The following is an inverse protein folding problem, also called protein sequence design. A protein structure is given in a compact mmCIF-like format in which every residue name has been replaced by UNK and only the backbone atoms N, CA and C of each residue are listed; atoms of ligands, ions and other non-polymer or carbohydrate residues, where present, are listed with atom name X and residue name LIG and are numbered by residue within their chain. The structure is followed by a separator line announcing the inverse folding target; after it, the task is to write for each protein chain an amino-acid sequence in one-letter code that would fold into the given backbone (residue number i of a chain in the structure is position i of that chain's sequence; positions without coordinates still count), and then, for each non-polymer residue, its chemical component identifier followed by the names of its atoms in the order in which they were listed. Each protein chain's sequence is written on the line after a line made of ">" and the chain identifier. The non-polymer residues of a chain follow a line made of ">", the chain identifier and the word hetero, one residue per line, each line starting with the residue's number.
data_IF_141734192063
#
_entry.id   IF_141734192063
#
_cell.length_a   1.000
_cell.length_b   1.000
_cell.length_c   1.000
_cell.angle_alpha   90.00
_cell.angle_beta   90.00
_cell.angle_gamma   90.00
#
_symmetry.space_group_name_H-M   'P 1'
#
loop_
_entity.id
_entity.type
_entity.pdbx_description
1 polymer ?
#
# COMPACT_ATOMS: atom_id res chain seq x y z
N UNK A 1 -5.94 12.76 -8.18
CA UNK A 1 -7.06 11.81 -7.47
C UNK A 1 -6.54 12.08 -6.19
N UNK A 2 -7.31 12.47 -5.33
CA UNK A 2 -7.40 12.96 -3.93
C UNK A 2 -7.62 11.56 -3.71
N UNK A 3 -6.75 10.58 -2.24
CA UNK A 3 -7.39 9.46 -1.94
C UNK A 3 -8.79 9.77 -1.02
N UNK A 4 -9.69 8.81 -0.53
CA UNK A 4 -10.58 8.68 -0.02
C UNK A 4 -10.16 9.25 1.57
N UNK A 5 -10.27 10.20 2.05
CA UNK A 5 -10.60 10.62 3.24
C UNK A 5 -11.97 10.67 4.23
N UNK A 6 -11.84 10.20 4.99
CA UNK A 6 -12.60 10.82 6.26
C UNK A 6 -11.99 11.77 6.64
N UNK A 7 -12.96 13.15 6.86
CA UNK A 7 -12.75 14.44 8.26
C UNK A 7 -12.55 13.39 9.42
N UNK A 8 -11.28 13.57 10.02
CA UNK A 8 -11.29 13.26 11.57
C UNK A 8 -12.46 13.90 12.38
N UNK A 9 -13.11 13.23 12.64
CA UNK A 9 -14.33 13.80 13.99
C UNK A 9 -13.77 14.52 14.66
N UNK A 10 -14.28 15.51 15.35
CA UNK A 10 -13.27 17.11 16.43
C UNK A 10 -13.55 15.82 17.12
N UNK A 11 -14.05 14.82 17.55
CA UNK A 11 -14.72 14.29 18.96
C UNK A 11 -13.99 12.80 19.22
N UNK A 12 -13.05 12.01 17.69
CA UNK A 12 -12.09 10.81 17.90
C UNK A 12 -11.86 11.03 19.15
N UNK A 13 -11.20 9.85 19.57
CA UNK A 13 -10.71 9.56 20.76
C UNK A 13 -9.02 9.78 20.26
N UNK A 14 -7.82 10.41 20.43
CA UNK A 14 -6.50 10.47 19.89
C UNK A 14 -5.91 9.43 21.13
N UNK A 15 -5.03 8.67 21.19
CA UNK A 15 -4.00 7.96 21.30
C UNK A 15 -2.41 8.39 21.24
N UNK A 16 -1.44 8.54 22.67
CA UNK A 16 -0.07 8.69 22.17
C UNK A 16 0.07 7.23 21.66
N UNK A 17 1.07 7.04 20.67
CA UNK A 17 2.16 5.66 20.28
C UNK A 17 3.24 5.72 20.31
N UNK A 18 4.33 4.67 20.74
CA UNK A 18 5.44 5.24 20.33
C UNK A 18 5.79 4.40 18.97
N UNK A 19 6.56 4.76 18.27
CA UNK A 19 7.59 4.43 16.89
C UNK A 19 7.19 2.73 16.62
N UNK A 20 5.58 2.36 15.66
CA UNK A 20 6.15 1.10 15.37
C UNK A 20 6.85 0.79 14.31
N UNK A 21 8.45 1.11 13.81
CA UNK A 21 9.25 0.07 13.38
C UNK A 21 10.64 0.23 14.63
N UNK A 22 10.24 1.10 15.48
CA UNK A 22 11.47 0.60 16.65
C UNK A 22 11.63 0.94 17.93
N UNK A 23 10.04 1.28 18.05
CA UNK A 23 9.33 0.87 19.70
C UNK A 23 10.40 2.49 20.14
N UNK A 24 10.75 3.32 19.91
CA UNK A 24 10.94 4.62 20.31
C UNK A 24 9.89 5.58 20.73
N UNK A 25 9.88 5.79 21.65
CA UNK A 25 9.15 7.29 22.04
C UNK A 25 9.54 8.46 21.85
N UNK A 26 10.58 8.59 21.43
CA UNK A 26 11.03 10.43 20.88
C UNK A 26 11.23 10.29 19.33
N UNK A 27 10.13 11.53 19.24
CA UNK A 27 10.12 12.09 17.72
C UNK A 27 9.89 14.06 18.14
N UNK A 28 9.87 14.00 16.83
CA UNK A 28 9.90 15.50 16.06
C UNK A 28 8.17 15.82 15.59
N UNK A 29 7.35 17.15 15.79
CA UNK A 29 6.67 17.32 14.37
C UNK A 29 7.23 17.08 12.93
N UNK A 30 6.44 16.78 12.30
CA UNK A 30 7.14 17.04 10.58
C UNK A 30 5.79 17.39 9.80
N UNK A 31 4.62 17.12 10.06
CA UNK A 31 3.79 18.21 9.13
C UNK A 31 2.51 18.46 9.92
N UNK A 32 2.21 19.67 10.23
CA UNK A 32 0.79 20.04 10.86
C UNK A 32 -0.33 19.92 10.06
N UNK A 33 -0.98 19.20 10.05
CA UNK A 33 -2.42 19.56 9.00
C UNK A 33 -3.63 19.63 10.21
N UNK A 34 -4.62 20.18 9.46
CA UNK A 34 -6.31 20.50 10.37
C UNK A 34 -6.53 19.10 10.78
N UNK A 35 -6.74 19.28 12.01
CA UNK A 35 -7.33 18.19 13.26
C UNK A 35 -6.51 17.07 13.57
N UNK A 36 -4.74 17.20 12.41
CA UNK A 36 -4.25 15.88 13.30
C UNK A 36 -2.30 16.55 13.08
N UNK A 37 -1.86 15.98 13.10
CA UNK A 37 -0.15 15.71 12.91
C UNK A 37 0.25 14.68 12.56
N UNK A 38 1.64 14.64 12.04
CA UNK A 38 2.74 13.58 11.80
C UNK A 38 3.72 14.25 12.61
N UNK A 39 4.40 13.11 13.38
CA UNK A 39 5.95 13.32 13.83
C UNK A 39 6.50 12.69 13.25
N UNK A 40 8.18 12.76 13.47
CA UNK A 40 8.52 11.69 12.79
C UNK A 40 9.93 11.11 13.45
N UNK A 41 9.68 9.98 13.75
CA UNK A 41 10.48 9.16 14.91
C UNK A 41 12.59 10.12 15.08
N UNK A 42 12.93 10.28 16.20
CA UNK A 42 14.22 10.28 15.91
C UNK A 42 15.39 9.58 15.80
N UNK A 43 14.88 8.17 16.20
CA UNK A 43 15.50 7.16 15.83
C UNK A 43 15.94 6.64 14.49
N UNK A 44 14.37 6.25 13.81
CA UNK A 44 14.80 5.27 12.73
C UNK A 44 14.14 6.33 11.55
N UNK A 45 13.88 7.94 11.63
CA UNK A 45 13.13 8.43 11.04
C UNK A 45 11.36 8.37 10.00
N UNK A 46 10.91 7.31 10.62
CA UNK A 46 9.41 6.92 10.19
C UNK A 46 8.63 7.67 10.56
N UNK A 47 7.42 8.52 9.51
CA UNK A 47 6.64 9.60 9.67
C UNK A 47 5.50 8.76 10.27
N UNK A 48 4.62 8.96 11.23
CA UNK A 48 3.41 8.80 11.56
C UNK A 48 2.72 10.02 12.08
N UNK A 49 1.02 9.26 12.40
CA UNK A 49 0.36 9.99 12.52
C UNK A 49 0.61 10.05 14.44
N UNK A 50 0.95 11.06 15.22
CA UNK A 50 0.90 11.10 16.43
C UNK A 50 0.42 12.27 17.16
N UNK A 51 -0.53 12.44 18.06
CA UNK A 51 -1.75 11.35 18.37
C UNK A 51 -2.33 10.58 17.48
N UNK A 52 -2.69 9.50 17.42
CA UNK A 52 -3.64 8.81 16.45
C UNK A 52 -5.07 8.50 16.86
N UNK A 53 -5.79 8.31 16.15
CA UNK A 53 -6.96 7.76 16.10
C UNK A 53 -6.83 6.37 16.75
N UNK A 54 -8.09 5.99 18.00
CA UNK A 54 -8.30 4.62 18.20
C UNK A 54 -8.60 3.84 17.02
N UNK A 55 -7.79 2.48 17.41
CA UNK A 55 -8.37 1.62 16.00
C UNK A 55 -10.12 1.39 15.42
N UNK A 56 -11.13 1.04 16.50
CA UNK A 56 -12.05 0.88 16.74
C UNK A 56 -12.88 2.07 15.49
N UNK A 57 -12.56 3.54 15.64
CA UNK A 57 -12.80 4.88 14.87
C UNK A 57 -12.06 4.67 13.35
N UNK A 58 -11.10 4.10 12.86
CA UNK A 58 -10.38 3.84 11.71
C UNK A 58 -11.32 2.84 10.82
N UNK A 59 -11.09 1.79 11.22
CA UNK A 59 -12.48 0.61 10.74
C UNK A 59 -13.24 1.06 10.16
N UNK A 60 -14.06 1.88 11.01
CA UNK A 60 -15.56 2.80 10.32
C UNK A 60 -16.01 3.19 9.29
N UNK A 61 -14.29 3.96 8.82
CA UNK A 61 -14.63 4.56 7.52
C UNK A 61 -14.52 4.04 6.62
N UNK A 62 -14.58 2.72 6.75
CA UNK A 62 -15.18 1.80 5.43
C UNK A 62 -16.23 1.19 5.20
N UNK A 63 -16.93 2.15 5.00
CA UNK A 63 -18.16 2.04 4.87
C UNK A 63 -19.09 2.25 3.13
N UNK A 64 -20.15 2.09 3.01
CA UNK A 64 -20.73 2.34 1.83
C UNK A 64 -20.23 3.46 0.93
N UNK A 65 -19.68 4.67 1.68
CA UNK A 65 -19.08 5.98 1.07
C UNK A 65 -17.70 5.69 0.30
N UNK A 66 -17.22 4.56 0.87
CA UNK A 66 -15.36 4.53 0.84
C UNK A 66 -15.91 3.66 -0.52
N UNK A 67 -17.28 2.57 -0.46
CA UNK A 67 -17.18 1.40 -2.10
C UNK A 67 -17.57 2.95 -3.06
N UNK A 68 -18.35 3.24 -2.92
CA UNK A 68 -18.74 4.28 -3.73
C UNK A 68 -17.95 4.89 -4.81
N UNK A 69 -16.66 5.78 -3.63
CA UNK A 69 -15.75 6.61 -4.10
C UNK A 69 -14.67 5.72 -5.21
N UNK A 70 -14.63 4.03 -4.73
CA UNK A 70 -13.68 3.15 -5.53
C UNK A 70 -14.32 2.89 -6.07
N UNK A 71 -15.81 2.69 -6.37
CA UNK A 71 -16.36 2.03 -7.79
C UNK A 71 -15.98 3.29 -8.66
N UNK A 72 -16.35 4.33 -8.16
CA UNK A 72 -16.61 5.33 -9.45
C UNK A 72 -15.19 5.78 -9.97
N UNK A 73 -13.75 5.33 -9.28
CA UNK A 73 -12.76 5.74 -9.58
C UNK A 73 -12.02 4.20 -10.05
N UNK A 74 -12.81 3.07 -9.85
CA UNK A 74 -11.79 1.76 -10.44
C UNK A 74 -11.37 1.84 -11.71
N UNK A 75 -11.48 2.71 -12.68
CA UNK A 75 -10.83 2.14 -13.97
C UNK A 75 -9.58 3.25 -13.72
N UNK A 76 -9.43 4.34 -13.26
CA UNK A 76 -8.15 4.63 -12.83
C UNK A 76 -7.14 3.81 -12.17
N UNK A 77 -7.78 3.53 -10.63
CA UNK A 77 -7.04 2.98 -9.74
C UNK A 77 -6.22 1.36 -10.55
N UNK A 78 -7.03 0.84 -10.96
CA UNK A 78 -7.08 -0.67 -11.93
C UNK A 78 -5.61 0.20 -13.35
N UNK A 79 -5.94 0.82 -13.66
CA UNK A 79 -4.92 1.41 -14.98
C UNK A 79 -3.35 2.01 -14.29
N UNK A 80 -3.26 2.18 -12.57
CA UNK A 80 -1.80 2.72 -11.83
C UNK A 80 -1.84 1.30 -11.43
N UNK A 81 -2.45 0.77 -11.05
CA UNK A 81 -2.09 -0.82 -10.11
C UNK A 81 -1.23 -1.62 -11.78
N UNK A 82 -1.70 -1.31 -13.16
CA UNK A 82 -0.81 -2.27 -13.55
C UNK A 82 0.15 -1.04 -14.68
N UNK A 83 0.41 -0.42 -13.99
CA UNK A 83 1.54 0.73 -14.28
C UNK A 83 2.44 0.12 -13.59
N UNK A 84 2.39 0.24 -12.12
CA UNK A 84 3.00 -0.41 -11.22
C UNK A 84 3.96 -1.69 -11.73
N UNK A 85 2.72 -2.36 -11.29
CA UNK A 85 2.78 -4.08 -11.65
C UNK A 85 4.11 -4.43 -13.19
N UNK A 86 3.72 -3.60 -14.32
CA UNK A 86 4.79 -3.22 -15.22
C UNK A 86 5.97 -2.85 -15.00
N UNK A 87 6.01 -1.52 -14.25
CA UNK A 87 7.17 -1.17 -13.55
C UNK A 87 8.30 -2.15 -12.51
N UNK A 88 7.83 -2.58 -12.06
CA UNK A 88 8.15 -3.68 -11.10
C UNK A 88 8.53 -5.02 -12.24
N UNK A 89 8.31 -5.05 -13.20
CA UNK A 89 8.41 -6.74 -14.16
C UNK A 89 7.75 -7.87 -13.53
N UNK A 90 6.46 -7.61 -12.91
CA UNK A 90 5.25 -8.87 -12.88
C UNK A 90 5.53 -10.12 -14.01
N UNK A 91 5.63 -9.47 -15.25
CA UNK A 91 5.63 -10.70 -16.52
C UNK A 91 6.65 -11.30 -16.48
N UNK A 92 7.73 -10.48 -15.93
CA UNK A 92 9.08 -11.36 -15.41
C UNK A 92 9.23 -12.38 -14.11
N UNK A 93 8.56 -12.20 -13.26
CA UNK A 93 8.08 -12.83 -11.95
C UNK A 93 7.04 -13.93 -12.55
N UNK A 94 6.34 -13.52 -13.22
CA UNK A 94 5.69 -14.84 -13.89
C UNK A 94 5.95 -15.83 -14.64
N UNK A 95 7.42 -15.52 -15.29
CA UNK A 95 8.13 -16.39 -16.43
C UNK A 95 9.07 -17.01 -15.38
N UNK A 96 8.99 -16.49 -13.87
CA UNK A 96 10.05 -17.25 -13.18
C UNK A 96 9.04 -18.31 -12.54
N UNK A 97 7.87 -18.18 -11.61
CA UNK A 97 6.53 -18.87 -11.11
C UNK A 97 6.63 -20.16 -12.65
N UNK A 98 6.37 -19.90 -13.50
CA UNK A 98 6.45 -21.02 -14.15
C UNK A 98 7.39 -21.77 -15.09
N UNK A 99 8.55 -21.66 -15.00
CA UNK A 99 9.46 -22.23 -15.46
C UNK A 99 9.94 -22.60 -13.81
N UNK A 100 9.44 -23.04 -12.77
CA UNK A 100 9.44 -23.58 -11.72
C UNK A 100 8.21 -24.96 -11.61
N UNK A 101 9.01 -26.08 -11.50
CA UNK A 101 7.56 -26.91 -11.50
C UNK A 101 7.06 -27.29 -9.87
N UNK A 102 7.77 -26.63 -8.88
CA UNK A 102 6.97 -26.99 -7.73
C UNK A 102 6.03 -25.64 -7.46
N UNK A 103 6.40 -24.81 -8.24
CA UNK A 103 5.30 -23.60 -7.78
C UNK A 103 4.16 -23.60 -8.53
N UNK A 104 3.17 -22.59 -7.95
CA UNK A 104 1.79 -22.33 -8.39
C UNK A 104 1.72 -20.56 -8.50
N UNK A 105 0.62 -20.20 -9.53
CA UNK A 105 0.54 -19.08 -10.04
C UNK A 105 -0.89 -18.65 -8.47
N UNK A 106 -0.19 -18.20 -7.60
CA UNK A 106 -1.26 -18.07 -6.24
C UNK A 106 -1.16 -16.40 -5.74
N UNK A 107 -2.17 -16.00 -6.43
CA UNK A 107 -2.03 -14.35 -5.85
C UNK A 107 -3.13 -13.79 -4.61
N UNK A 108 -2.59 -13.12 -4.05
CA UNK A 108 -3.68 -12.03 -2.77
C UNK A 108 -3.20 -10.83 -3.18
N UNK A 109 -3.97 -10.30 -3.22
CA UNK A 109 -4.37 -8.57 -3.40
C UNK A 109 -5.22 -8.28 -2.29
N UNK A 110 -4.66 -7.76 -1.06
CA UNK A 110 -4.72 -6.86 -0.04
C UNK A 110 -5.33 -5.83 0.30
N UNK A 111 -6.19 -5.29 0.38
CA UNK A 111 -7.29 -4.18 -0.24
C UNK A 111 -7.68 -3.96 -1.50
N UNK A 112 -8.31 -5.31 -1.80
CA UNK A 112 -8.08 -5.39 -2.88
C UNK A 112 -9.60 -4.33 -3.67
N UNK A 113 -10.59 -4.20 -2.94
CA UNK A 113 -11.70 -2.92 -3.24
C UNK A 113 -12.58 -3.84 -4.05
N UNK A 114 -12.88 -3.44 -5.47
CA UNK A 114 -13.96 -4.30 -5.86
C UNK A 114 -13.15 -5.61 -7.16
N UNK A 115 -12.43 -5.74 -6.59
CA UNK A 115 -11.75 -6.96 -6.97
C UNK A 115 -11.12 -7.06 -8.34
N UNK A 116 -11.11 -5.55 -9.34
CA UNK A 116 -10.84 -5.74 -10.62
C UNK A 116 -9.32 -6.44 -11.01
N UNK A 117 -8.78 -6.37 -9.72
CA UNK A 117 -7.21 -6.71 -10.09
C UNK A 117 -7.33 -8.37 -9.92
N UNK A 118 -8.18 -8.90 -9.26
CA UNK A 118 -8.15 -10.27 -8.98
C UNK A 118 -8.66 -10.64 -10.38
N UNK A 119 -9.93 -10.06 -11.17
CA UNK A 119 -10.51 -10.38 -12.28
C UNK A 119 -9.85 -10.59 -13.62
N UNK A 120 -8.20 -9.22 -13.40
CA UNK A 120 -7.32 -9.48 -14.40
C UNK A 120 -6.31 -10.56 -14.41
N UNK A 121 -5.70 -10.83 -12.90
CA UNK A 121 -4.90 -11.56 -13.10
C UNK A 121 -5.11 -13.21 -13.07
N UNK A 122 -6.55 -13.60 -12.82
CA UNK A 122 -7.06 -15.11 -12.67
C UNK A 122 -7.36 -14.92 -14.36
N UNK A 123 -7.46 -14.13 -15.42
CA UNK A 123 -7.31 -14.11 -16.61
C UNK A 123 -6.04 -14.37 -17.35
N UNK A 124 -4.94 -14.42 -16.36
CA UNK A 124 -3.65 -14.58 -16.95
C UNK A 124 -3.12 -16.05 -16.55
N UNK A 125 -3.96 -16.72 -15.74
CA UNK A 125 -3.95 -18.04 -15.07
C UNK A 125 -3.67 -18.35 -13.81
N UNK A 126 -3.92 -17.07 -13.11
CA UNK A 126 -3.65 -16.84 -11.76
C UNK A 126 -4.34 -17.74 -10.84
N UNK A 127 -4.45 -18.35 -9.51
CA UNK A 127 -5.43 -18.72 -8.28
C UNK A 127 -5.58 -17.25 -7.84
N UNK A 128 -7.02 -16.77 -7.89
CA UNK A 128 -6.41 -15.39 -6.98
C UNK A 128 -7.02 -15.36 -5.65
N UNK A 129 -7.19 -14.87 -4.65
CA UNK A 129 -7.85 -14.26 -3.50
C UNK A 129 -7.42 -13.10 -3.11
N UNK A 130 -8.53 -12.23 -2.52
CA UNK A 130 -8.23 -11.20 -2.00
C UNK A 130 -8.89 -11.00 -0.52
N UNK A 131 -8.45 -9.89 0.72
CA UNK A 131 -8.41 -9.76 1.90
C UNK A 131 -9.02 -8.20 1.73
N UNK A 132 -10.55 -7.44 2.07
CA UNK A 132 -11.22 -6.31 1.84
C UNK A 132 -11.77 -5.75 3.16
N UNK A 133 -11.62 -4.92 3.72
CA UNK A 133 -12.16 -4.49 5.02
C UNK A 133 -13.77 -3.79 4.36
N UNK A 134 -13.98 -3.67 3.35
CA UNK A 134 -15.12 -3.22 2.78
C UNK A 134 -16.38 -4.67 2.23
N UNK A 135 -17.44 -4.29 3.39
CA UNK A 135 -18.20 -5.22 3.03
C UNK A 135 -19.41 -5.23 1.72
N UNK A 136 -19.13 -3.97 1.38
CA UNK A 136 -19.81 -3.75 0.23
C UNK A 136 -19.50 -4.16 -1.17
N UNK A 137 -18.03 -3.67 -0.79
CA UNK A 137 -16.69 -3.94 -1.95
C UNK A 137 -16.44 -5.46 -1.98
N UNK A 138 -16.66 -6.29 -1.02
CA UNK A 138 -16.56 -8.03 -0.86
C UNK A 138 -18.02 -8.49 -2.14
N UNK A 139 -19.29 -8.28 -1.37
CA UNK A 139 -20.30 -8.40 -1.94
C UNK A 139 -20.30 -8.29 -3.57
N UNK A 140 -19.82 -7.15 -3.89
CA UNK A 140 -19.59 -6.59 -5.44
C UNK A 140 -18.87 -7.20 -6.10
N UNK A 141 -17.65 -7.57 -5.75
CA UNK A 141 -16.50 -8.25 -6.29
C UNK A 141 -16.69 -9.89 -6.32
N UNK A 142 -17.61 -11.09 -5.32
CA UNK A 142 -17.82 -12.08 -5.54
C UNK A 142 -18.95 -11.88 -6.46
N UNK A 143 -20.53 -11.18 -6.39
CA UNK A 143 -21.65 -10.56 -7.45
C UNK A 143 -21.50 -10.34 -8.56
N UNK A 144 -20.45 -9.73 -9.27
CA UNK A 144 -19.88 -9.15 -10.16
C UNK A 144 -19.12 -9.40 -11.39
N UNK A 145 -17.86 -9.99 -10.08
CA UNK A 145 -16.39 -10.50 -10.82
C UNK A 145 -16.64 -11.79 -10.60
N UNK A 146 -17.25 -12.48 -9.46
CA UNK A 146 -17.14 -14.04 -9.59
C UNK A 146 -15.37 -14.03 -8.98
N UNK A 147 -14.84 -13.02 -7.77
CA UNK A 147 -13.18 -13.36 -7.32
C UNK A 147 -13.74 -14.29 -5.67
N UNK A 148 -12.62 -14.23 -5.77
CA UNK A 148 -12.72 -14.60 -4.23
C UNK A 148 -12.45 -13.75 -3.43
N UNK A 149 -12.79 -13.09 -2.52
CA UNK A 149 -12.65 -12.02 -1.37
C UNK A 149 -12.86 -12.85 0.03
N UNK A 150 -12.06 -12.54 1.65
CA UNK A 150 -12.36 -12.94 2.30
C UNK A 150 -12.83 -11.14 2.96
N UNK A 151 -13.84 -10.84 3.62
CA UNK A 151 -14.38 -9.97 3.94
C UNK A 151 -13.62 -9.52 5.55
N UNK A 152 -12.71 -8.54 5.79
CA UNK A 152 -11.40 -8.64 7.33
C UNK A 152 -10.74 -7.67 6.84
N UNK A 153 -9.35 -8.19 7.77
CA UNK A 153 -8.34 -7.77 7.81
C UNK A 153 -7.50 -9.05 7.07
N UNK A 154 -6.57 -8.62 6.53
CA UNK A 154 -5.45 -9.52 6.45
C UNK A 154 -5.04 -10.55 7.63
N UNK A 155 -5.30 -10.06 8.50
CA UNK A 155 -5.06 -10.88 10.11
C UNK A 155 -5.54 -11.69 10.12
N UNK A 156 -6.91 -11.19 10.18
CA UNK A 156 -8.72 -12.31 9.96
C UNK A 156 -8.59 -13.21 9.45
N UNK A 157 -8.17 -13.32 8.11
CA UNK A 157 -7.49 -14.28 7.03
C UNK A 157 -7.07 -15.17 7.75
N UNK A 158 -6.34 -15.34 7.91
CA UNK A 158 -5.62 -16.64 8.94
C UNK A 158 -4.98 -17.64 7.79
N UNK A 159 -4.64 -16.82 6.54
CA UNK A 159 -4.36 -17.80 5.21
C UNK A 159 -2.94 -18.35 5.67
N UNK A 160 -3.08 -19.87 5.03
CA UNK A 160 -2.24 -20.69 5.36
C UNK A 160 -0.07 -20.15 5.46
N UNK A 161 0.47 -20.69 5.91
CA UNK A 161 2.09 -20.62 6.17
C UNK A 161 2.23 -21.01 4.43
N UNK A 162 2.77 -20.10 3.72
CA UNK A 162 4.19 -20.49 2.55
C UNK A 162 2.29 -20.82 1.16
N UNK A 163 1.70 -20.34 1.72
CA UNK A 163 0.42 -20.58 0.61
C UNK A 163 0.70 -19.27 -0.77
N UNK A 164 1.27 -18.16 -0.67
CA UNK A 164 1.25 -17.27 -2.04
C UNK A 164 2.62 -17.09 -2.55
N UNK A 165 2.60 -17.40 -4.13
CA UNK A 165 3.44 -16.68 -4.51
C UNK A 165 4.07 -15.34 -4.58
N UNK A 166 2.85 -15.04 -4.92
CA UNK A 166 2.97 -13.10 -5.10
C UNK A 166 1.62 -12.71 -4.28
N UNK A 167 2.05 -11.97 -3.14
CA UNK A 167 1.38 -10.75 -2.63
C UNK A 167 1.41 -9.50 -3.00
N UNK A 168 0.11 -8.38 -3.29
CA UNK A 168 0.10 -7.26 -3.77
C UNK A 168 -0.81 -6.55 -2.58
N UNK A 169 -0.46 -5.71 -2.75
CA UNK A 169 -0.81 -3.98 -1.65
C UNK A 169 -0.34 -3.12 -2.24
N UNK A 170 -1.53 -2.32 -2.28
CA UNK A 170 -1.81 -0.92 -3.32
C UNK A 170 -2.55 -0.28 -2.27
N UNK A 171 -1.69 1.21 -1.47
CA UNK A 171 -2.26 1.82 -1.01
C UNK A 171 -3.03 1.31 0.34
N UNK A 172 -2.33 0.73 1.25
CA UNK A 172 -2.96 -0.24 2.45
C UNK A 172 -2.10 -0.06 3.31
N UNK A 173 -0.72 0.09 3.42
CA UNK A 173 0.31 -0.15 4.65
C UNK A 173 0.36 0.98 5.07
N UNK A 174 -0.46 2.39 4.48
CA UNK A 174 -0.04 3.43 5.14
C UNK A 174 -1.37 4.16 5.96
N UNK A 175 -2.47 2.93 6.15
CA UNK A 175 -3.58 2.72 6.44
C UNK A 175 -4.01 1.63 7.91
N UNK A 176 -2.71 0.83 7.71
CA UNK A 176 -2.69 -0.37 8.63
C UNK A 176 -2.17 0.18 10.25
N UNK A 177 -2.45 -0.38 11.21
CA UNK A 177 -2.29 0.50 12.46
C UNK A 177 -0.72 -0.18 13.10
N UNK A 178 -0.31 -1.35 12.52
CA UNK A 178 0.70 -2.01 12.71
C UNK A 178 0.94 -2.54 11.63
N UNK A 179 2.10 -1.64 10.83
CA UNK A 179 3.04 -2.18 9.42
C UNK A 179 3.84 -2.79 9.47
N UNK A 180 4.51 -3.34 11.25
CA UNK A 180 5.23 -4.36 11.07
C UNK A 180 4.79 -5.80 11.49
N UNK A 181 3.50 -5.74 12.20
CA UNK A 181 2.82 -6.84 12.14
C UNK A 181 2.40 -7.29 10.24
N UNK A 182 1.93 -6.49 10.20
CA UNK A 182 1.47 -6.73 8.90
C UNK A 182 2.44 -6.79 7.99
N UNK A 183 3.85 -6.48 7.98
CA UNK A 183 5.00 -6.87 7.03
C UNK A 183 5.16 -8.26 7.20
N UNK A 184 5.38 -8.35 8.34
CA UNK A 184 5.68 -10.07 8.98
C UNK A 184 4.00 -11.29 8.38
N UNK A 185 3.23 -10.89 8.59
CA UNK A 185 2.05 -11.43 7.80
C UNK A 185 1.94 -11.87 6.50
N UNK A 186 2.40 -11.18 5.90
CA UNK A 186 2.84 -11.15 3.95
C UNK A 186 3.71 -12.47 4.09
N UNK A 187 5.03 -11.96 5.16
CA UNK A 187 6.51 -12.74 5.43
C UNK A 187 6.18 -14.32 5.12
N UNK A 188 5.13 -14.01 5.99
CA UNK A 188 4.61 -15.61 6.66
C UNK A 188 4.17 -16.87 5.44
N UNK A 189 2.75 -15.66 5.41
CA UNK A 189 1.66 -16.50 3.83
C UNK A 189 2.53 -16.78 2.71
N UNK A 190 4.06 -15.67 2.30
CA UNK A 190 4.44 -15.86 0.94
C UNK A 190 5.34 -17.37 1.35
N UNK A 191 4.96 -18.07 -0.23
CA UNK A 191 5.64 -19.09 -0.21
C UNK A 191 7.30 -18.84 -0.46
N UNK A 192 8.57 -19.89 -0.12
CA UNK A 192 9.80 -19.13 -0.21
C UNK A 192 9.92 -19.37 -1.65
N UNK A 193 10.68 -17.88 -1.77
CA UNK A 193 11.29 -17.07 -3.22
C UNK A 193 9.95 -16.38 -3.93
N UNK A 194 8.83 -16.35 -3.15
CA UNK A 194 7.59 -15.76 -3.31
C UNK A 194 7.79 -13.74 -3.38
N UNK A 195 6.80 -13.16 -3.82
CA UNK A 195 7.30 -11.77 -3.92
C UNK A 195 6.43 -10.85 -3.36
N UNK A 196 6.51 -10.09 -2.33
CA UNK A 196 5.62 -9.01 -1.91
C UNK A 196 5.99 -7.35 -3.06
N UNK A 197 4.60 -6.90 -3.79
CA UNK A 197 4.24 -6.24 -4.27
C UNK A 197 3.47 -4.91 -3.41
N UNK A 198 4.32 -3.78 -2.90
CA UNK A 198 3.35 -3.11 -2.31
C UNK A 198 3.72 -1.42 -2.89
N UNK A 199 3.17 -0.73 -2.64
CA UNK A 199 2.76 0.56 -3.38
C UNK A 199 2.35 1.22 -2.65
N UNK A 200 3.03 2.42 -1.98
CA UNK A 200 2.66 3.66 -0.79
C UNK A 200 2.86 4.94 -1.30
N UNK A 201 2.20 5.54 -0.88
CA UNK A 201 2.92 7.26 -1.17
C UNK A 201 4.25 7.36 -0.31
N UNK A 202 5.09 8.41 -1.14
CA UNK A 202 6.61 8.38 -0.40
C UNK A 202 6.88 9.88 0.11
N UNK A 203 7.08 9.75 1.63
CA UNK A 203 6.95 11.22 2.09
C UNK A 203 8.34 12.12 1.39
N UNK A 204 8.95 11.54 1.11
CA UNK A 204 10.30 12.22 0.02
C UNK A 204 9.86 12.48 -1.06
N UNK A 205 9.12 12.23 -1.49
CA UNK A 205 8.60 12.55 -2.91
C UNK A 205 8.70 14.52 -2.88
N UNK A 206 8.98 14.99 -4.33
CA UNK A 206 8.78 16.04 -4.23
C UNK A 206 7.90 17.12 -4.35
N UNK A 207 6.46 16.25 -4.43
CA UNK A 207 4.99 16.97 -3.94
C UNK A 207 5.03 17.16 -2.24
N UNK A 208 5.71 16.15 -1.66
CA UNK A 208 5.16 15.91 -0.18
C UNK A 208 6.24 17.04 0.26
N UNK A 209 7.66 17.24 -0.17
CA UNK A 209 8.49 18.04 0.00
C UNK A 209 7.94 19.59 0.17
N UNK A 210 7.47 20.07 -1.45
CA UNK A 210 7.51 21.35 -1.80
C UNK A 210 6.12 21.58 -1.49
N UNK A 211 4.76 20.92 -1.18
CA UNK A 211 3.63 20.73 -0.62
C UNK A 211 3.41 21.14 1.07
N UNK A 212 4.30 20.46 1.38
CA UNK A 212 4.18 19.71 2.73
C UNK A 212 2.77 19.96 3.33
N UNK A 213 2.26 20.28 4.60
CA UNK A 213 1.20 19.77 4.87
C UNK A 213 -0.02 20.27 4.15
N UNK A 214 0.04 20.79 2.86
CA UNK A 214 -1.11 20.28 2.24
C UNK A 214 -0.70 19.19 1.17
N UNK A 215 0.26 18.97 1.05
CA UNK A 215 0.24 17.56 0.44
C UNK A 215 -0.89 16.34 0.07
N UNK A 216 -1.19 15.81 -1.06
CA UNK A 216 -2.31 15.34 -0.71
C UNK A 216 -2.63 13.77 -0.59
N UNK A 217 -1.07 13.50 0.10
CA UNK A 217 -1.19 12.05 0.59
C UNK A 217 -0.84 12.71 2.30
N UNK A 218 -1.03 14.14 2.53
CA UNK A 218 -0.83 14.06 4.20
C UNK A 218 -2.40 14.06 4.43
N UNK A 219 -3.31 13.08 4.59
CA UNK A 219 -4.79 13.33 4.83
C UNK A 219 -4.92 12.33 5.99
N UNK A 220 -5.90 12.56 7.20
CA UNK A 220 -6.48 12.20 7.88
C UNK A 220 -6.52 10.26 8.48
N UNK A 221 -6.93 9.67 6.84
CA UNK A 221 -6.52 8.54 7.27
C UNK A 221 -5.28 7.58 6.53
N UNK A 222 -4.20 8.18 6.37
CA UNK A 222 -2.88 7.60 6.72
C UNK A 222 -2.34 7.51 7.90
N UNK A 223 -2.32 6.54 8.29
CA UNK A 223 -1.25 6.72 9.43
C UNK A 223 -0.26 6.57 9.80
N UNK A 224 0.96 6.02 8.44
CA UNK A 224 2.25 6.49 8.14
C UNK A 224 2.31 7.12 6.98
N UNK A 225 3.77 7.81 6.83
CA UNK A 225 3.82 8.70 5.87
C UNK A 225 5.38 7.58 5.55
N UNK A 226 5.62 6.76 4.38
CA UNK A 226 6.70 6.02 4.54
C UNK A 226 7.98 7.10 3.72
N UNK A 227 9.36 6.76 3.93
CA UNK A 227 10.25 7.22 2.97
C UNK A 227 10.54 5.88 2.31
N UNK A 228 11.29 6.07 1.23
CA UNK A 228 12.29 4.93 0.88
C UNK A 228 13.03 3.88 1.83
N UNK A 229 13.88 4.63 2.71
CA UNK A 229 14.18 4.15 3.88
C UNK A 229 13.61 3.62 4.92
N UNK A 230 12.66 3.94 5.11
CA UNK A 230 11.91 3.27 6.55
C UNK A 230 11.14 2.25 6.35
N UNK A 231 10.57 1.73 4.60
CA UNK A 231 9.60 0.92 4.69
C UNK A 231 11.13 -0.15 4.00
N UNK A 232 12.03 0.13 3.45
CA UNK A 232 13.27 -0.75 3.23
C UNK A 232 14.05 -1.78 4.20
N UNK A 233 13.19 -0.45 5.64
CA UNK A 233 14.44 -1.26 6.74
C UNK A 233 12.71 -1.83 7.16
N UNK A 234 11.98 -1.19 7.06
CA UNK A 234 10.78 -2.74 7.49
C UNK A 234 11.02 -4.02 6.89
N UNK A 235 10.84 -4.19 5.45
CA UNK A 235 11.18 -5.29 4.91
C UNK A 235 12.22 -6.11 5.33
N UNK A 236 13.65 -5.26 5.55
CA UNK A 236 14.63 -6.04 5.76
C UNK A 236 14.79 -6.62 7.06
N UNK A 237 13.97 -5.91 7.86
CA UNK A 237 14.22 -6.55 9.74
C UNK A 237 13.19 -7.81 9.53
N UNK A 238 12.44 -7.67 8.48
CA UNK A 238 11.16 -9.06 8.37
C UNK A 238 11.99 -10.32 7.58
N UNK A 239 13.46 -9.98 7.16
CA UNK A 239 13.60 -11.23 6.58
C UNK A 239 13.80 -10.98 4.45
N UNK A 240 12.83 -9.97 4.46
CA UNK A 240 12.70 -9.83 2.46
C UNK A 240 13.99 -9.45 2.24
N UNK A 241 14.07 -9.51 0.43
CA UNK A 241 15.17 -9.05 -0.04
C UNK A 241 14.73 -7.94 -0.92
N UNK A 242 14.74 -6.86 -0.78
CA UNK A 242 14.31 -5.48 -1.60
C UNK A 242 15.35 -5.22 -3.19
N UNK A 243 14.17 -6.53 -4.19
CA UNK A 243 14.97 -6.66 -5.70
C UNK A 243 14.70 -4.98 -6.53
N UNK A 244 13.48 -4.20 -6.53
CA UNK A 244 13.60 -3.26 -7.30
C UNK A 244 12.58 -2.63 -6.16
N UNK A 245 12.84 -0.84 -6.32
CA UNK A 245 12.14 0.39 -5.97
C UNK A 245 11.71 0.93 -7.00
N UNK A 246 10.28 1.36 -7.60
CA UNK A 246 10.41 2.62 -8.48
C UNK A 246 9.47 3.26 -7.97
N UNK A 247 9.29 4.93 -8.33
CA UNK A 247 8.78 6.12 -7.91
C UNK A 247 7.75 6.63 -9.09
N UNK A 248 7.07 7.18 -9.06
CA UNK A 248 6.03 7.88 -10.33
C UNK A 248 5.36 8.90 -9.22
N UNK A 249 4.46 10.04 -9.83
CA UNK A 249 3.61 10.96 -9.85
C UNK A 249 4.76 12.59 -9.56
N UNK A 250 5.02 12.97 -10.73
CA UNK A 250 5.64 13.96 -11.68
C UNK A 250 5.25 15.37 -11.75
N UNK A 251 3.80 15.07 -11.51
CA UNK A 251 2.93 16.61 -11.27
C UNK A 251 1.53 16.33 -11.39
N UNK A 252 0.41 16.21 -10.46
CA UNK A 252 -0.55 15.84 -10.24
C UNK A 252 -1.42 16.01 -12.10
N UNK A 253 -2.41 15.34 -11.74
CA UNK A 253 -3.26 15.69 -13.05
C UNK A 253 -4.10 17.33 -12.95
N UNK A 254 -3.81 18.15 -14.17
CA UNK A 254 -4.50 19.19 -14.27
C UNK A 254 -3.88 20.70 -13.61
N UNK A 255 -2.40 19.93 -13.15
CA UNK A 255 -1.19 21.24 -12.51
C UNK A 255 -0.27 21.60 -13.30
N UNK A 256 -1.09 21.52 -15.08
CA UNK A 256 -0.14 21.86 -15.87
C UNK A 256 -0.20 20.90 -17.53
N UNK A 257 0.69 21.79 -18.24
CA UNK A 257 0.21 21.45 -19.86
C UNK A 257 0.50 19.60 -20.11
N UNK A 258 0.32 18.77 -20.56
CA UNK A 258 0.33 17.46 -20.76
C UNK A 258 1.59 17.53 -21.34
N UNK A 259 2.81 18.05 -21.91
CA UNK A 259 3.92 17.78 -22.15
C UNK A 259 5.01 18.04 -21.16
N UNK A 260 5.18 19.12 -20.11
CA UNK A 260 5.26 19.62 -18.97
C UNK A 260 5.27 18.39 -17.84
N UNK A 261 3.98 17.57 -17.73
CA UNK A 261 3.38 16.74 -17.00
C UNK A 261 4.13 15.12 -17.51
N UNK A 262 4.22 14.88 -18.76
CA UNK A 262 4.69 13.73 -19.28
C UNK A 262 6.43 13.98 -18.95
N UNK A 263 7.13 14.92 -19.28
CA UNK A 263 8.83 15.35 -18.73
C UNK A 263 8.96 14.72 -17.15
N UNK A 264 8.14 15.63 -16.11
CA UNK A 264 8.37 15.43 -15.18
C UNK A 264 7.99 14.11 -14.39
N UNK A 265 6.75 13.68 -14.79
CA UNK A 265 6.58 11.74 -14.56
C UNK A 265 7.83 11.32 -14.80
N UNK A 266 8.17 11.31 -15.97
CA UNK A 266 9.33 10.89 -16.23
C UNK A 266 11.01 11.09 -15.43
N UNK A 267 11.28 12.38 -15.14
CA UNK A 267 12.46 12.42 -14.39
C UNK A 267 11.72 12.36 -13.13
N UNK A 268 10.49 12.35 -12.16
CA UNK A 268 10.53 11.71 -10.85
C UNK A 268 10.88 10.21 -11.08
N UNK A 269 10.59 9.61 -12.12
CA UNK A 269 10.81 7.92 -11.81
C UNK A 269 12.63 8.15 -12.39
N UNK A 270 12.47 8.52 -12.68
CA UNK A 270 14.50 8.71 -13.26
C UNK A 270 15.25 9.25 -12.09
N UNK A 271 14.78 9.71 -11.11
CA UNK A 271 15.29 9.97 -9.75
C UNK A 271 15.11 9.79 -9.20
N UNK A 272 14.02 8.57 -8.72
CA UNK A 272 13.72 7.97 -7.66
C UNK A 272 13.29 9.26 -6.36
N UNK A 273 12.02 10.50 -7.12
CA UNK A 273 11.66 11.23 -6.13
C UNK A 273 10.24 11.69 -6.31
N UNK A 274 9.48 10.35 -7.20
CA UNK A 274 7.93 10.31 -7.45
C UNK A 274 7.24 10.47 -6.42
N UNK A 275 5.84 10.64 -6.51
CA UNK A 275 4.81 11.20 -5.04
C UNK A 275 4.50 9.50 -4.67
N UNK A 276 4.61 9.09 -5.37
CA UNK A 276 4.70 6.97 -5.07
C UNK A 276 5.44 6.48 -5.01
N UNK A 277 5.24 5.24 -4.38
CA UNK A 277 6.42 4.44 -4.43
C UNK A 277 6.16 2.80 -4.31
N UNK A 278 6.55 1.99 -5.49
CA UNK A 278 6.82 0.48 -5.46
C UNK A 278 7.40 -0.29 -5.26
N UNK A 279 7.59 -1.24 -4.32
CA UNK A 279 8.25 -2.34 -3.92
C UNK A 279 8.44 -3.42 -4.41
N UNK A 280 9.50 -4.14 -5.15
CA UNK A 280 9.34 -5.46 -5.14
C UNK A 280 10.06 -5.94 -4.26
N UNK A 281 9.88 -7.02 -3.15
CA UNK A 281 10.78 -7.48 -2.48
C UNK A 281 10.67 -9.19 -2.73
N UNK A 282 11.64 -10.06 -2.47
CA UNK A 282 11.54 -11.29 -2.54
C UNK A 282 11.93 -11.66 -1.13
N UNK A 283 11.30 -12.43 -0.35
CA UNK A 283 11.44 -13.52 0.60
C UNK A 283 12.37 -14.35 0.04
N UNK A 284 13.37 -14.98 0.42
CA UNK A 284 14.47 -15.71 0.20
C UNK A 284 13.77 -17.13 0.35
N UNK A 285 14.24 -18.03 -0.92
CA UNK A 285 14.47 -19.23 -0.44
C UNK A 285 15.10 -19.48 0.83
N UNK A 286 14.77 -20.29 1.64
CA UNK A 286 15.54 -20.93 3.05
C UNK A 286 16.89 -21.58 2.91
N UNK A 287 17.69 -21.02 3.49
CA UNK A 287 19.13 -22.33 3.19
C UNK A 287 18.38 -23.75 2.78
#
# INVERSE_FOLDING_TARGET
>A
MKTYSSEQGMDEIKQEVPCNLCGSGQYKPRLLCNGFTFVECLRCGLVYQNPRPRDEDVLSRYGNDYFTYEYENEANFFGLMLLGLNDVDFSGIEAEILSSPDRRKKFLDIGCATGRLLEHVRGRGWQEQGAEVCRESVEYGWSRRNVRIFHGTLEEAAFPDAEFSVVHGSHVIEHVLNPAAFVREIFRILEPGGYALITTPNVEGWQARLFRNSWRSAIGDHMFLFSKAALGSLFSNTGFVTQKIKTWGGLAAGRGPKPLKRLMDKSAKVLGTGDVMMFRCLKPAGP
#
